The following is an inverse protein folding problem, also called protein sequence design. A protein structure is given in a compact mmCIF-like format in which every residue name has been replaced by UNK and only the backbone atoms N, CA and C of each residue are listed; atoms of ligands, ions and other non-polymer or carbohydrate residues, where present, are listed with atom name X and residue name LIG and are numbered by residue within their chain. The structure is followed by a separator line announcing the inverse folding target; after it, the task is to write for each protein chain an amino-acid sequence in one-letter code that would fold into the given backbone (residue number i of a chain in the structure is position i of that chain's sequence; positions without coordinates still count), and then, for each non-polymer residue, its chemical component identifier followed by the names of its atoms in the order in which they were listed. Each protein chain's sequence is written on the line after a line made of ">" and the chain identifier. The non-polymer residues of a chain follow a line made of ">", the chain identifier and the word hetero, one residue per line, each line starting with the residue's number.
data_IF_981236810887
#
_entry.id   IF_981236810887
#
_cell.length_a   1.000
_cell.length_b   1.000
_cell.length_c   1.000
_cell.angle_alpha   90.00
_cell.angle_beta   90.00
_cell.angle_gamma   90.00
#
_symmetry.space_group_name_H-M   'P 1'
#
loop_
_entity.id
_entity.type
_entity.pdbx_description
1 polymer ?
#
# COMPACT_ATOMS: atom_id res chain seq x y z
N UNK A 1 32.08 31.74 -4.74
CA UNK A 1 31.14 33.06 -4.19
C UNK A 1 29.99 32.94 -4.98
N UNK A 2 28.87 33.16 -4.18
CA UNK A 2 27.41 32.52 -5.07
C UNK A 2 26.93 33.88 -5.00
N UNK A 3 25.82 34.22 -5.90
CA UNK A 3 25.53 35.65 -6.25
C UNK A 3 23.90 35.12 -6.67
N UNK A 4 22.96 36.07 -5.98
CA UNK A 4 21.63 35.62 -6.53
C UNK A 4 21.11 36.77 -7.37
N UNK A 5 20.74 36.71 -8.44
CA UNK A 5 19.96 37.35 -9.54
C UNK A 5 18.73 37.24 -9.33
N UNK A 6 17.23 37.74 -9.33
CA UNK A 6 16.35 36.85 -9.56
C UNK A 6 16.25 35.71 -8.21
N UNK A 7 15.95 34.41 -9.51
CA UNK A 7 15.76 33.34 -9.76
C UNK A 7 16.43 32.76 -10.01
N UNK A 8 17.75 32.95 -10.21
CA UNK A 8 18.88 32.37 -10.46
C UNK A 8 19.97 32.32 -9.52
N UNK A 9 20.29 31.03 -8.85
CA UNK A 9 21.60 31.09 -7.70
C UNK A 9 23.10 30.74 -8.97
N UNK A 10 23.53 31.87 -8.87
CA UNK A 10 24.98 31.46 -9.89
C UNK A 10 25.95 31.05 -8.55
N UNK A 11 26.58 30.31 -8.82
CA UNK A 11 27.51 29.73 -7.51
C UNK A 11 29.32 29.71 -8.84
N UNK A 12 29.70 30.62 -8.13
CA UNK A 12 31.45 30.76 -9.10
C UNK A 12 32.44 29.80 -8.08
N UNK A 13 32.69 29.10 -8.87
CA UNK A 13 34.01 28.63 -8.45
C UNK A 13 34.94 28.42 -10.11
N UNK A 14 36.37 28.47 -8.98
CA UNK A 14 37.35 28.70 -10.38
C UNK A 14 37.43 28.27 -11.74
N UNK A 15 36.70 27.48 -12.09
CA UNK A 15 36.16 26.57 -13.30
C UNK A 15 35.28 26.60 -14.08
N UNK A 16 34.23 26.48 -13.32
CA UNK A 16 33.28 26.30 -13.81
C UNK A 16 31.54 26.85 -13.16
N UNK A 17 30.77 27.76 -14.05
CA UNK A 17 29.36 28.50 -13.97
C UNK A 17 28.43 26.92 -14.17
N UNK A 18 27.82 27.24 -12.86
CA UNK A 18 26.30 26.39 -12.74
C UNK A 18 25.05 27.27 -12.58
N UNK A 19 24.32 27.29 -13.55
CA UNK A 19 23.03 27.91 -14.13
C UNK A 19 21.96 27.11 -13.60
N UNK A 20 21.89 26.84 -12.39
CA UNK A 20 20.55 26.35 -11.49
C UNK A 20 19.01 27.47 -12.07
N UNK A 21 18.56 26.50 -13.07
CA UNK A 21 16.98 27.35 -13.19
C UNK A 21 16.06 26.18 -11.94
N UNK A 22 16.01 26.67 -10.91
CA UNK A 22 14.72 26.61 -10.20
C UNK A 22 13.40 25.91 -10.92
N UNK A 23 12.75 25.22 -11.30
CA UNK A 23 11.50 24.61 -11.85
C UNK A 23 10.66 25.51 -11.35
N UNK A 24 9.88 26.55 -11.85
CA UNK A 24 8.48 27.40 -11.23
C UNK A 24 7.52 26.91 -11.88
N UNK A 25 7.68 25.52 -12.50
CA UNK A 25 5.94 25.21 -13.31
C UNK A 25 5.18 24.65 -11.71
N UNK A 26 4.50 25.41 -11.34
CA UNK A 26 2.73 25.21 -10.45
C UNK A 26 2.50 23.85 -11.36
N UNK A 27 2.38 22.64 -10.82
CA UNK A 27 2.20 21.56 -11.92
C UNK A 27 0.24 21.77 -11.79
N UNK A 28 0.21 21.72 -12.94
CA UNK A 28 -1.45 21.95 -13.37
C UNK A 28 -2.30 19.98 -12.74
N UNK A 29 -1.25 19.28 -12.71
CA UNK A 29 -1.95 17.96 -11.67
C UNK A 29 -1.60 17.79 -10.35
N UNK A 30 -2.28 17.64 -9.54
CA UNK A 30 -1.86 17.35 -7.59
C UNK A 30 -3.06 15.99 -7.85
N UNK A 31 -2.41 14.59 -8.17
CA UNK A 31 -3.10 13.37 -8.22
C UNK A 31 -3.25 13.08 -6.08
N UNK A 32 -2.55 13.79 -5.55
CA UNK A 32 -2.46 13.34 -4.10
C UNK A 32 -3.55 14.49 -3.44
N UNK A 33 -3.90 15.53 -4.02
CA UNK A 33 -5.02 16.53 -3.40
C UNK A 33 -6.26 16.00 -4.60
N UNK A 34 -6.12 15.73 -5.26
CA UNK A 34 -7.36 14.88 -6.09
C UNK A 34 -7.79 13.83 -5.17
N UNK A 35 -6.62 12.92 -4.19
CA UNK A 35 -7.47 12.20 -3.52
C UNK A 35 -8.35 12.61 -2.30
N UNK A 36 -7.77 13.44 -2.16
CA UNK A 36 -8.40 14.60 -0.52
C UNK A 36 -9.97 15.05 -1.28
N UNK A 37 -9.52 15.74 -2.23
CA UNK A 37 -10.91 16.10 -2.87
C UNK A 37 -12.22 14.93 -3.32
N UNK A 38 -11.51 13.96 -4.32
CA UNK A 38 -12.93 12.99 -4.37
C UNK A 38 -13.45 12.19 -3.50
N UNK A 39 -13.08 12.22 -2.06
CA UNK A 39 -12.68 11.64 -1.00
C UNK A 39 -14.06 12.44 -0.14
N UNK A 40 -13.41 13.84 -0.38
CA UNK A 40 -14.61 14.93 0.07
C UNK A 40 -15.78 15.20 -0.75
N UNK A 41 -15.79 14.67 -1.79
CA UNK A 41 -17.22 14.92 -2.83
C UNK A 41 -18.17 13.71 -2.66
N UNK A 42 -17.23 12.58 -2.27
CA UNK A 42 -18.39 11.58 -2.20
C UNK A 42 -19.01 11.04 -1.14
N UNK A 43 -18.30 11.87 -0.14
CA UNK A 43 -19.11 11.76 1.38
C UNK A 43 -19.60 13.09 1.71
N UNK A 44 -19.82 13.70 1.15
CA UNK A 44 -20.74 15.21 1.13
C UNK A 44 -22.08 15.36 0.15
N UNK A 45 -22.43 15.90 0.09
CA UNK A 45 -23.73 16.36 -0.76
C UNK A 45 -23.54 18.21 -0.99
N UNK A 46 -22.90 18.64 -0.16
CA UNK A 46 -22.47 19.95 -0.05
C UNK A 46 -21.18 20.74 -1.17
N UNK A 47 -21.91 20.53 -2.26
CA UNK A 47 -21.39 20.91 -3.50
C UNK A 47 -21.76 21.48 -4.60
N UNK A 48 -21.52 21.75 -5.65
CA UNK A 48 -22.06 22.03 -6.98
C UNK A 48 -21.64 22.30 -7.93
N UNK A 49 -21.91 21.93 -9.38
CA UNK A 49 -21.47 22.49 -10.82
C UNK A 49 -21.94 23.61 -11.34
N UNK A 50 -21.40 24.18 -12.12
CA UNK A 50 -21.58 25.16 -13.03
C UNK A 50 -22.26 24.90 -14.56
N UNK A 51 -23.17 25.54 -14.56
CA UNK A 51 -24.42 25.39 -15.82
C UNK A 51 -23.69 25.30 -16.73
N UNK A 52 -22.63 26.44 -17.15
CA UNK A 52 -21.63 27.18 -17.92
C UNK A 52 -20.54 26.33 -18.27
N UNK A 53 -20.05 26.30 -19.37
CA UNK A 53 -18.57 26.17 -19.37
C UNK A 53 -17.96 27.10 -19.54
N UNK A 54 -16.27 26.65 -19.51
CA UNK A 54 -15.77 25.39 -19.17
C UNK A 54 -16.57 24.85 -17.26
N UNK A 55 -16.73 23.91 -17.36
CA UNK A 55 -16.98 23.08 -16.17
C UNK A 55 -16.72 23.34 -14.83
N UNK A 56 -17.23 23.71 -13.90
CA UNK A 56 -16.66 24.26 -12.72
C UNK A 56 -17.03 23.21 -11.67
N UNK A 57 -16.30 22.50 -10.48
CA UNK A 57 -16.72 21.81 -8.88
C UNK A 57 -16.80 23.25 -8.15
N UNK A 58 -17.86 23.01 -7.36
CA UNK A 58 -18.22 24.52 -6.34
C UNK A 58 -18.34 23.96 -5.22
N UNK A 59 -17.46 24.04 -4.10
CA UNK A 59 -17.61 23.84 -2.59
C UNK A 59 -17.77 25.03 -2.02
N UNK A 60 -18.92 25.23 -1.14
CA UNK A 60 -18.86 26.39 -0.72
C UNK A 60 -18.28 26.79 0.66
N UNK A 61 -17.81 27.33 1.06
CA UNK A 61 -17.47 27.87 2.29
C UNK A 61 -18.10 28.62 3.47
N UNK A 62 -19.21 29.37 3.18
CA UNK A 62 -19.60 30.25 4.45
C UNK A 62 -19.26 31.20 3.39
N UNK A 63 -20.18 32.38 4.39
CA UNK A 63 -19.61 33.82 4.22
C UNK A 63 -19.57 34.16 2.65
N UNK A 64 -20.54 34.27 1.68
CA UNK A 64 -19.91 34.59 0.14
C UNK A 64 -19.02 33.98 -0.35
N UNK A 65 -18.25 33.39 0.48
CA UNK A 65 -16.85 32.50 -0.38
C UNK A 65 -17.42 30.92 -0.83
N UNK A 66 -16.53 30.28 -1.64
CA UNK A 66 -16.39 29.04 -2.66
C UNK A 66 -15.03 29.20 -2.94
N UNK A 67 -14.72 27.96 -2.95
CA UNK A 67 -13.36 27.24 -3.99
C UNK A 67 -14.19 26.52 -4.78
N UNK A 68 -13.61 27.34 -6.04
CA UNK A 68 -13.95 26.72 -7.67
C UNK A 68 -13.00 25.94 -7.97
N UNK A 69 -13.03 25.10 -8.59
CA UNK A 69 -12.59 23.57 -9.10
C UNK A 69 -12.86 23.49 -10.69
N UNK A 70 -11.63 23.87 -11.91
CA UNK A 70 -11.88 23.18 -13.09
C UNK A 70 -11.69 21.64 -13.02
N UNK A 71 -13.19 21.57 -14.09
CA UNK A 71 -13.41 20.16 -13.70
C UNK A 71 -12.65 19.53 -15.34
N UNK A 72 -11.56 18.97 -15.56
CA UNK A 72 -10.74 18.34 -16.42
C UNK A 72 -11.31 16.67 -17.05
N UNK A 73 -12.36 16.18 -15.75
CA UNK A 73 -13.14 14.97 -16.44
C UNK A 73 -13.80 14.64 -14.96
N UNK A 74 -15.16 14.69 -15.18
CA UNK A 74 -16.44 14.66 -14.44
C UNK A 74 -16.64 13.18 -14.13
N UNK A 75 -16.74 12.37 -13.03
CA UNK A 75 -16.68 11.35 -12.94
C UNK A 75 -18.17 10.85 -12.05
N UNK A 76 -18.88 9.99 -12.67
CA UNK A 76 -20.46 9.53 -11.77
C UNK A 76 -20.06 9.02 -10.63
N UNK A 77 -19.01 7.97 -10.62
CA UNK A 77 -18.15 7.59 -9.33
C UNK A 77 -17.33 8.26 -8.44
N UNK A 78 -17.06 9.57 -8.59
CA UNK A 78 -16.26 10.53 -8.28
C UNK A 78 -14.83 10.44 -8.17
N UNK A 79 -14.30 9.75 -9.32
CA UNK A 79 -12.87 9.17 -9.72
C UNK A 79 -12.87 10.80 -11.07
N UNK A 80 -13.05 11.77 -10.16
CA UNK A 80 -12.88 13.12 -10.39
C UNK A 80 -11.17 13.59 -11.20
N UNK A 81 -11.51 14.23 -12.28
CA UNK A 81 -10.24 15.04 -12.23
C UNK A 81 -10.15 16.86 -12.25
N UNK A 82 -9.14 17.43 -11.48
CA UNK A 82 -9.43 18.88 -11.48
C UNK A 82 -8.08 19.45 -11.97
N UNK A 83 -8.23 20.30 -12.37
CA UNK A 83 -6.84 21.47 -13.18
C UNK A 83 -6.79 22.52 -12.12
N UNK A 84 -5.79 22.25 -11.53
CA UNK A 84 -5.25 23.09 -10.55
C UNK A 84 -4.01 24.37 -11.14
N UNK A 85 -4.33 25.63 -10.31
CA UNK A 85 -4.66 25.73 -9.19
C UNK A 85 -5.96 25.75 -8.96
N UNK A 86 -6.49 25.71 -7.66
CA UNK A 86 -8.10 25.95 -7.43
C UNK A 86 -8.06 27.76 -7.11
N UNK A 87 -9.54 27.97 -7.62
CA UNK A 87 -9.65 29.28 -6.80
C UNK A 87 -10.57 29.63 -5.99
N UNK A 88 -10.15 30.42 -4.86
CA UNK A 88 -11.32 31.02 -4.08
C UNK A 88 -11.76 32.15 -4.50
N UNK A 89 -13.43 32.04 -4.66
CA UNK A 89 -14.18 33.13 -5.06
C UNK A 89 -14.86 34.02 -3.66
N UNK A 90 -14.95 35.49 -3.72
CA UNK A 90 -15.35 35.66 -2.67
C UNK A 90 -16.08 37.03 -2.82
N UNK A 91 -17.04 37.94 -2.18
CA UNK A 91 -17.63 38.96 -2.61
C UNK A 91 -16.85 39.65 -3.64
N UNK A 92 -15.83 39.91 -3.74
CA UNK A 92 -14.90 41.24 -4.09
C UNK A 92 -13.98 40.67 -5.62
N UNK A 93 -13.83 39.15 -5.33
CA UNK A 93 -13.17 39.02 -6.95
C UNK A 93 -12.92 37.28 -6.50
N UNK A 94 -11.73 36.68 -7.28
CA UNK A 94 -11.44 35.71 -7.16
C UNK A 94 -9.61 35.18 -7.40
N UNK A 95 -9.13 34.45 -6.59
CA UNK A 95 -7.87 34.58 -7.19
C UNK A 95 -7.22 32.99 -6.64
N UNK A 96 -5.94 32.65 -7.26
CA UNK A 96 -5.60 31.25 -7.10
C UNK A 96 -5.55 30.64 -5.83
N UNK A 97 -5.55 29.18 -5.11
CA UNK A 97 -4.84 29.02 -3.97
C UNK A 97 -4.48 27.74 -4.02
N UNK A 98 -3.37 27.36 -3.30
CA UNK A 98 -2.47 26.15 -3.50
C UNK A 98 -3.52 25.40 -2.23
N UNK A 99 -2.83 24.00 -2.50
CA UNK A 99 -3.46 22.90 -1.76
C UNK A 99 -3.55 22.96 -0.30
N UNK A 100 -2.26 23.64 0.62
CA UNK A 100 -2.59 23.65 2.09
C UNK A 100 -3.39 24.74 2.32
N UNK A 101 -3.72 25.96 1.51
CA UNK A 101 -4.84 27.04 1.59
C UNK A 101 -6.01 26.30 1.45
N UNK A 102 -6.45 25.67 0.40
CA UNK A 102 -7.66 25.09 0.39
C UNK A 102 -8.02 24.02 1.17
N UNK A 103 -7.20 23.07 1.71
CA UNK A 103 -7.41 22.30 2.38
C UNK A 103 -7.83 22.59 4.28
N UNK A 104 -7.13 23.54 4.19
CA UNK A 104 -7.11 24.01 6.25
C UNK A 104 -9.03 25.01 5.90
N UNK A 105 -9.18 25.78 4.54
CA UNK A 105 -10.59 25.95 4.63
C UNK A 105 -11.78 25.29 4.59
N UNK A 106 -11.18 24.21 4.19
CA UNK A 106 -12.37 22.95 4.19
C UNK A 106 -12.09 22.43 5.33
N UNK A 107 -11.22 22.25 6.02
CA UNK A 107 -11.34 21.67 7.64
C UNK A 107 -11.63 22.88 8.46
N UNK A 108 -11.68 24.09 8.24
CA UNK A 108 -11.89 24.95 9.35
C UNK A 108 -13.27 24.92 9.15
N UNK A 109 -14.20 25.08 7.80
CA UNK A 109 -15.55 24.57 7.26
C UNK A 109 -15.93 23.54 8.23
N UNK A 110 -15.55 22.16 8.22
CA UNK A 110 -15.79 21.02 8.93
C UNK A 110 -15.67 21.14 10.35
N UNK A 111 -14.89 21.89 11.07
CA UNK A 111 -14.79 22.05 12.50
C UNK A 111 -16.03 23.13 12.81
N UNK A 112 -16.47 23.84 12.02
CA UNK A 112 -18.33 24.68 12.40
C UNK A 112 -18.91 24.20 12.14
N UNK A 113 -19.05 22.93 11.18
CA UNK A 113 -20.63 22.41 10.88
C UNK A 113 -20.39 21.36 11.62
N UNK A 114 -19.51 20.73 11.90
CA UNK A 114 -19.54 19.52 13.49
C UNK A 114 -19.28 20.00 14.34
N UNK A 115 -18.72 21.27 15.30
CA UNK A 115 -18.36 21.53 16.03
C UNK A 115 -17.08 20.87 16.87
N UNK A 116 -16.19 20.09 16.08
CA UNK A 116 -15.17 19.48 16.13
C UNK A 116 -14.23 19.98 17.48
N UNK A 117 -13.16 19.47 17.67
CA UNK A 117 -12.48 19.31 19.09
C UNK A 117 -11.24 20.17 17.74
N UNK A 118 -10.30 21.30 17.99
CA UNK A 118 -9.13 21.81 17.20
C UNK A 118 -8.32 20.91 16.75
N UNK A 119 -8.27 20.34 18.19
CA UNK A 119 -6.78 19.31 18.29
C UNK A 119 -7.03 17.79 17.25
N UNK A 120 -8.13 17.65 16.90
CA UNK A 120 -8.65 16.51 15.86
C UNK A 120 -8.56 17.06 14.43
N UNK A 121 -9.17 18.45 14.39
CA UNK A 121 -8.75 18.98 13.01
C UNK A 121 -7.38 19.46 12.55
N UNK A 122 -6.67 19.81 13.48
CA UNK A 122 -5.17 20.24 12.82
C UNK A 122 -4.31 18.84 12.72
N UNK A 123 -4.49 18.00 13.74
CA UNK A 123 -4.06 16.71 13.61
C UNK A 123 -4.53 15.65 12.15
N UNK A 124 -5.98 16.12 11.86
CA UNK A 124 -6.20 15.78 10.63
C UNK A 124 -5.37 16.23 9.40
N UNK A 125 -5.65 17.64 9.21
CA UNK A 125 -4.55 18.65 8.53
C UNK A 125 -3.22 18.84 8.36
N UNK A 126 -2.65 18.41 9.30
CA UNK A 126 -1.36 17.54 9.29
C UNK A 126 -1.14 16.34 8.31
N UNK A 127 -1.76 15.50 8.69
CA UNK A 127 -1.45 14.22 8.26
C UNK A 127 -1.67 14.33 6.78
N UNK A 128 -2.57 15.00 6.47
CA UNK A 128 -3.53 15.22 5.11
C UNK A 128 -1.84 16.15 3.99
N UNK A 129 -1.44 16.96 4.97
CA UNK A 129 -0.44 17.71 4.20
C UNK A 129 1.23 16.93 4.29
N UNK A 130 1.66 15.91 5.53
CA UNK A 130 2.14 14.99 5.32
C UNK A 130 2.10 13.78 4.23
N UNK A 131 0.99 13.40 3.98
CA UNK A 131 0.54 12.65 2.97
C UNK A 131 0.32 12.86 1.52
N UNK A 132 0.80 14.04 1.12
CA UNK A 132 0.37 15.23 0.23
C UNK A 132 1.97 15.35 0.01
N UNK A 133 3.01 15.74 0.66
CA UNK A 133 4.30 15.85 0.49
C UNK A 133 5.26 14.87 -0.12
N UNK A 134 4.80 13.57 1.11
CA UNK A 134 5.61 11.75 0.75
C UNK A 134 5.28 11.57 -0.43
N UNK A 135 3.78 11.98 -1.26
CA UNK A 135 3.82 11.53 -2.48
C UNK A 135 4.01 12.03 -3.70
N UNK A 136 4.80 13.74 -3.64
CA UNK A 136 5.24 14.01 -4.06
C UNK A 136 6.99 13.80 -4.16
N UNK A 137 7.47 13.79 -2.86
CA UNK A 137 8.89 13.26 -3.09
C UNK A 137 8.71 11.66 -3.76
N UNK A 138 7.93 10.76 -3.67
CA UNK A 138 7.20 9.48 -4.28
C UNK A 138 7.72 9.52 -5.56
N UNK A 139 7.03 10.87 -6.12
CA UNK A 139 7.05 11.30 -7.64
C UNK A 139 8.24 11.16 -8.35
N UNK A 140 9.01 12.36 -7.38
CA UNK A 140 10.25 12.86 -7.80
C UNK A 140 11.71 11.58 -7.88
N UNK A 141 11.16 10.82 -7.04
CA UNK A 141 12.20 9.72 -7.00
C UNK A 141 12.07 9.02 -7.78
N UNK A 142 10.92 8.62 -8.09
CA UNK A 142 10.39 7.19 -9.29
C UNK A 142 10.25 7.84 -10.97
N UNK A 143 11.31 8.29 -11.43
CA UNK A 143 11.75 8.39 -12.68
C UNK A 143 11.58 7.32 -13.61
N UNK A 144 11.80 5.87 -13.29
CA UNK A 144 10.92 4.48 -13.44
C UNK A 144 10.10 4.51 -14.36
N UNK A 145 8.77 5.42 -13.01
CA UNK A 145 7.20 5.01 -13.56
C UNK A 145 6.72 4.90 -14.94
N UNK A 146 7.04 5.77 -15.77
CA UNK A 146 6.88 6.04 -16.67
C UNK A 146 6.66 4.88 -18.01
N UNK A 147 8.20 4.61 -17.87
CA UNK A 147 8.64 3.39 -18.50
C UNK A 147 8.04 2.08 -17.90
N UNK A 148 7.20 1.85 -17.09
CA UNK A 148 6.50 0.88 -16.22
C UNK A 148 4.90 0.97 -17.27
N UNK A 149 4.58 1.35 -18.32
CA UNK A 149 3.69 1.26 -19.43
C UNK A 149 4.76 0.66 -20.53
N UNK A 150 5.63 0.54 -20.59
CA UNK A 150 6.22 -0.10 -22.05
C UNK A 150 6.00 -1.36 -21.91
N UNK A 151 6.00 -2.36 -21.13
CA UNK A 151 5.80 -3.71 -21.17
C UNK A 151 4.61 -4.53 -20.03
N UNK A 152 4.37 -5.57 -20.20
CA UNK A 152 3.42 -6.20 -19.06
C UNK A 152 4.39 -6.36 -17.62
N UNK A 153 4.37 -6.27 -16.17
CA UNK A 153 4.77 -5.90 -15.18
C UNK A 153 4.86 -7.27 -14.72
N UNK A 154 5.44 -7.70 -14.14
CA UNK A 154 5.37 -8.63 -13.06
C UNK A 154 4.87 -8.18 -11.37
N UNK A 155 4.63 -9.14 -10.84
CA UNK A 155 3.90 -8.97 -9.55
C UNK A 155 4.61 -8.29 -8.50
N UNK A 156 6.35 -8.20 -8.16
CA UNK A 156 6.96 -7.43 -7.37
C UNK A 156 7.05 -5.91 -8.18
N UNK A 157 7.26 -5.57 -9.52
CA UNK A 157 6.64 -4.54 -10.24
C UNK A 157 5.26 -3.32 -9.53
N UNK A 158 4.30 -4.49 -10.03
CA UNK A 158 2.80 -4.37 -9.43
C UNK A 158 2.93 -3.97 -8.19
N UNK A 159 3.51 -4.20 -7.35
CA UNK A 159 3.21 -4.25 -5.80
C UNK A 159 3.74 -2.99 -5.36
N UNK A 160 4.72 -2.41 -6.15
CA UNK A 160 5.53 -1.30 -6.03
C UNK A 160 5.34 0.16 -6.67
N UNK A 161 4.28 -0.01 -7.83
CA UNK A 161 4.13 1.14 -8.63
C UNK A 161 2.90 2.20 -8.02
N UNK A 162 2.64 1.92 -6.93
CA UNK A 162 1.35 2.16 -6.32
C UNK A 162 2.27 3.33 -5.72
N UNK A 163 2.06 4.78 -6.24
CA UNK A 163 2.57 5.57 -5.55
C UNK A 163 1.18 6.85 -5.25
N UNK A 164 0.39 6.94 -5.49
CA UNK A 164 -0.84 7.60 -5.59
C UNK A 164 -1.56 6.66 -3.99
N UNK A 165 -1.20 5.63 -3.89
CA UNK A 165 -2.44 5.17 -2.77
C UNK A 165 -3.44 4.84 -2.89
N UNK A 166 -4.66 4.97 -1.51
CA UNK A 166 -5.95 5.02 -1.32
C UNK A 166 -6.58 6.28 -2.21
N UNK A 167 -7.45 6.01 -3.25
CA UNK A 167 -7.77 7.09 -3.96
C UNK A 167 -8.86 7.76 -3.64
N UNK A 168 -9.64 7.05 -2.47
CA UNK A 168 -10.67 8.10 -1.72
C UNK A 168 -10.19 8.33 -0.29
N UNK A 169 -9.34 8.61 0.09
CA UNK A 169 -8.61 8.56 1.51
C UNK A 169 -8.08 9.78 1.58
N UNK A 170 -8.47 11.03 2.79
CA UNK A 170 -7.47 12.04 2.87
C UNK A 170 -6.40 12.22 2.85
N UNK A 171 -5.59 11.11 3.39
CA UNK A 171 -4.33 11.06 3.71
C UNK A 171 -3.39 9.51 3.40
N UNK A 172 -3.87 9.37 2.37
CA UNK A 172 -3.28 7.95 1.99
C UNK A 172 -1.91 7.81 2.37
N UNK A 173 -1.09 8.43 2.28
CA UNK A 173 0.78 8.16 2.65
C UNK A 173 1.18 8.95 3.77
N UNK A 174 -0.01 8.87 4.81
CA UNK A 174 0.75 8.94 5.97
C UNK A 174 0.76 7.47 6.64
N UNK A 175 2.03 7.86 6.95
CA UNK A 175 3.29 6.69 7.89
C UNK A 175 3.25 7.00 8.69
N UNK A 176 2.71 7.67 10.01
CA UNK A 176 3.50 7.82 10.91
C UNK A 176 3.65 6.47 11.59
N UNK A 177 4.50 5.87 12.80
CA UNK A 177 6.19 7.13 13.03
C UNK A 177 6.86 7.02 12.48
N UNK A 178 6.80 6.27 11.03
CA UNK A 178 8.61 6.57 9.90
C UNK A 178 8.94 7.81 9.63
N UNK A 179 10.03 8.10 9.98
CA UNK A 179 10.92 9.10 8.97
C UNK A 179 11.42 9.02 7.98
N UNK A 180 11.87 10.05 7.27
CA UNK A 180 12.42 10.23 6.04
C UNK A 180 12.77 8.47 5.30
N UNK A 181 14.30 8.22 6.23
CA UNK A 181 14.76 6.82 6.02
C UNK A 181 13.84 5.93 5.84
N UNK A 182 13.16 5.26 6.92
CA UNK A 182 12.45 4.61 7.00
C UNK A 182 11.36 4.33 6.40
N UNK A 183 10.76 5.46 6.04
CA UNK A 183 9.87 5.33 4.94
C UNK A 183 10.44 4.99 3.26
N UNK A 184 11.77 5.62 2.93
CA UNK A 184 12.36 5.06 1.95
C UNK A 184 12.67 3.75 1.65
N UNK A 185 12.96 3.32 2.97
CA UNK A 185 13.54 1.67 3.37
C UNK A 185 12.12 0.80 3.01
N UNK A 186 10.89 1.07 4.06
CA UNK A 186 10.25 0.37 3.95
C UNK A 186 9.08 0.42 3.85
N UNK A 187 8.68 1.07 2.80
CA UNK A 187 7.76 1.36 1.94
C UNK A 187 7.65 1.47 0.80
N UNK A 188 6.64 0.42 -0.05
CA UNK A 188 6.97 0.42 -1.50
C UNK A 188 7.38 1.09 -2.37
N UNK A 189 6.75 2.47 -2.32
CA UNK A 189 6.90 3.95 -3.27
C UNK A 189 8.28 4.12 -3.83
N UNK A 190 9.61 3.53 -2.72
CA UNK A 190 10.71 4.09 -3.51
C UNK A 190 11.24 2.90 -4.46
N UNK A 191 10.12 1.49 -4.27
CA UNK A 191 10.65 0.89 -4.94
C UNK A 191 11.99 -0.20 -4.21
N UNK A 192 12.24 -0.26 -2.82
CA UNK A 192 13.24 -0.58 -2.00
C UNK A 192 13.14 -2.22 -1.68
N UNK A 193 14.34 -2.59 -1.74
CA UNK A 193 14.18 -4.48 -0.82
C UNK A 193 15.51 -3.95 0.09
N UNK A 194 14.67 -5.36 1.22
CA UNK A 194 16.21 -5.89 2.35
C UNK A 194 15.62 -7.06 2.70
N UNK A 195 17.04 -7.43 3.11
CA UNK A 195 16.99 -8.87 3.75
C UNK A 195 16.30 -8.48 5.36
N UNK A 196 15.58 -10.14 5.74
CA UNK A 196 14.88 -10.06 6.82
C UNK A 196 15.69 -9.49 7.99
N UNK A 197 15.32 -9.51 9.38
CA UNK A 197 16.46 -9.47 10.43
C UNK A 197 15.97 -10.85 11.28
N UNK A 198 16.76 -11.79 11.64
CA UNK A 198 16.80 -12.78 12.06
C UNK A 198 17.48 -12.96 13.88
N UNK A 199 16.22 -13.98 14.40
CA UNK A 199 16.72 -13.82 15.82
C UNK A 199 16.79 -15.64 15.90
N UNK A 200 18.04 -16.48 16.67
CA UNK A 200 18.11 -17.37 17.10
C UNK A 200 17.35 -17.69 18.55
N UNK A 201 15.95 -18.35 18.62
CA UNK A 201 15.26 -17.90 19.67
C UNK A 201 14.70 -19.15 19.97
N UNK A 202 15.02 -19.26 21.65
CA UNK A 202 14.74 -20.64 22.48
C UNK A 202 13.20 -21.41 22.39
N UNK A 203 12.97 -22.58 21.67
CA UNK A 203 11.25 -23.16 21.59
C UNK A 203 10.19 -22.63 22.28
N UNK A 204 11.03 -22.32 23.71
CA UNK A 204 9.52 -22.35 24.84
C UNK A 204 9.34 -20.68 24.80
N UNK A 205 9.57 -19.89 23.96
CA UNK A 205 9.60 -18.74 23.73
C UNK A 205 8.62 -18.49 22.13
N UNK A 206 8.72 -19.40 21.61
CA UNK A 206 8.26 -19.02 20.31
C UNK A 206 6.54 -20.17 20.46
N UNK A 207 5.48 -18.70 19.91
CA UNK A 207 4.17 -19.40 19.81
C UNK A 207 3.61 -19.53 18.28
N UNK A 208 3.12 -20.17 18.00
CA UNK A 208 2.81 -20.35 16.26
C UNK A 208 1.59 -21.67 16.11
N UNK A 209 1.71 -21.80 14.39
CA UNK A 209 0.74 -22.90 14.48
C UNK A 209 1.24 -23.03 12.65
N UNK A 210 1.00 -24.28 12.18
CA UNK A 210 0.72 -24.43 10.81
C UNK A 210 0.22 -25.34 10.24
N UNK A 211 0.04 -25.76 8.81
CA UNK A 211 -0.42 -26.82 8.26
C UNK A 211 0.62 -27.39 7.45
N UNK A 212 0.70 -28.91 6.85
CA UNK A 212 1.27 -29.76 5.77
C UNK A 212 2.75 -29.68 6.61
N UNK A 213 3.05 -28.29 7.00
CA UNK A 213 4.43 -28.68 8.20
C UNK A 213 3.91 -28.19 9.33
N UNK A 214 4.60 -28.86 10.56
CA UNK A 214 4.38 -28.13 12.06
C UNK A 214 5.82 -26.94 12.08
N UNK A 215 5.32 -26.34 12.66
CA UNK A 215 5.64 -24.92 13.10
C UNK A 215 7.31 -24.76 12.92
N UNK A 216 8.05 -25.89 13.82
CA UNK A 216 9.41 -26.40 14.06
C UNK A 216 10.00 -26.38 12.19
N UNK A 217 9.28 -26.93 11.18
CA UNK A 217 9.53 -27.46 10.12
C UNK A 217 9.36 -26.40 9.25
N UNK A 218 8.41 -25.65 9.44
CA UNK A 218 7.96 -24.43 8.45
C UNK A 218 9.66 -23.20 8.26
N UNK A 219 9.72 -23.12 10.01
CA UNK A 219 10.67 -22.17 10.05
C UNK A 219 12.04 -22.50 10.29
N UNK A 220 12.50 -23.81 9.98
CA UNK A 220 13.88 -24.16 9.12
C UNK A 220 13.56 -24.16 7.68
N UNK A 221 12.36 -24.49 6.88
CA UNK A 221 12.36 -24.58 5.83
C UNK A 221 12.26 -22.92 5.01
N UNK A 222 11.55 -21.72 5.95
CA UNK A 222 11.63 -20.48 5.90
C UNK A 222 13.33 -20.03 6.13
N UNK A 223 13.78 -20.53 7.25
CA UNK A 223 15.17 -20.10 7.26
C UNK A 223 16.47 -20.86 5.85
N UNK A 224 15.97 -21.91 5.53
CA UNK A 224 17.31 -22.68 4.69
C UNK A 224 16.84 -21.90 3.03
N UNK A 225 15.73 -21.42 2.90
CA UNK A 225 15.29 -21.03 1.58
C UNK A 225 15.75 -19.42 1.36
N UNK A 226 15.75 -18.73 2.76
CA UNK A 226 15.82 -17.10 2.75
C UNK A 226 17.35 -16.99 3.22
N UNK A 227 17.71 -17.71 4.28
CA UNK A 227 18.92 -17.09 5.39
C UNK A 227 19.79 -18.64 5.61
N UNK A 228 20.42 -19.36 4.56
CA UNK A 228 21.16 -20.84 4.81
C UNK A 228 22.57 -20.39 5.42
N UNK A 229 22.97 -19.56 5.06
CA UNK A 229 24.22 -18.77 5.92
C UNK A 229 23.95 -18.73 7.62
N UNK A 230 22.80 -18.67 8.20
CA UNK A 230 22.27 -18.51 9.69
C UNK A 230 21.85 -19.61 10.21
N UNK A 231 22.23 -21.39 9.02
CA UNK A 231 21.65 -22.58 9.84
C UNK A 231 22.32 -23.20 10.74
N UNK A 232 23.48 -22.72 10.75
CA UNK A 232 24.30 -23.22 11.60
C UNK A 232 24.35 -22.52 13.37
N UNK A 233 23.00 -21.62 13.60
CA UNK A 233 22.51 -21.22 14.46
C UNK A 233 21.14 -22.42 15.05
N UNK A 234 20.89 -23.07 14.56
CA UNK A 234 19.67 -24.18 14.19
C UNK A 234 19.95 -24.63 15.11
N UNK A 235 18.97 -25.87 15.57
CA UNK A 235 19.20 -26.67 16.69
C UNK A 235 17.48 -27.20 17.25
N UNK A 236 17.43 -28.54 17.70
CA UNK A 236 16.38 -28.92 18.45
C UNK A 236 15.92 -27.68 19.48
N UNK A 237 16.36 -26.87 19.85
CA UNK A 237 15.94 -25.94 21.11
C UNK A 237 15.89 -24.62 20.66
N UNK A 238 17.24 -24.28 19.35
CA UNK A 238 16.91 -22.82 19.11
C UNK A 238 17.04 -22.64 17.44
N UNK A 239 15.47 -21.98 17.51
CA UNK A 239 15.34 -22.03 15.99
C UNK A 239 14.89 -20.84 15.78
N UNK A 240 15.47 -20.55 14.07
CA UNK A 240 15.54 -19.36 13.51
C UNK A 240 13.90 -18.76 13.48
N UNK A 241 14.02 -17.20 13.47
CA UNK A 241 12.74 -16.51 14.04
C UNK A 241 13.32 -14.90 13.51
N UNK A 242 12.11 -15.16 11.99
CA UNK A 242 12.12 -14.39 11.42
C UNK A 242 11.51 -12.62 11.55
N UNK A 243 11.84 -11.39 11.44
CA UNK A 243 11.68 -10.17 12.02
C UNK A 243 11.57 -9.32 10.69
N UNK A 244 10.75 -8.10 10.68
CA UNK A 244 10.82 -6.98 9.63
C UNK A 244 11.61 -5.96 10.32
N UNK A 245 12.83 -5.96 10.08
CA UNK A 245 14.35 -5.39 10.02
C UNK A 245 13.77 -3.60 11.21
N UNK A 246 12.52 -2.84 11.02
CA UNK A 246 12.34 -1.90 11.98
C UNK A 246 11.70 -2.53 13.43
N UNK A 247 10.78 -3.44 12.72
CA UNK A 247 10.16 -4.39 14.35
C UNK A 247 11.13 -5.03 15.10
N UNK A 248 11.99 -5.70 14.57
CA UNK A 248 13.09 -6.03 15.25
C UNK A 248 14.04 -5.37 15.85
N UNK A 249 14.12 -4.21 15.79
CA UNK A 249 14.91 -3.07 16.06
C UNK A 249 13.79 -2.48 17.45
N UNK A 250 12.70 -2.11 17.07
CA UNK A 250 11.64 -1.67 17.98
C UNK A 250 11.37 -2.66 19.48
N UNK A 251 11.03 -4.16 19.19
CA UNK A 251 11.47 -5.15 19.88
C UNK A 251 12.30 -4.96 20.63
N UNK A 252 13.36 -4.83 20.16
CA UNK A 252 15.23 -5.26 21.20
C UNK A 252 15.15 -3.96 22.67
N UNK A 253 14.00 -3.08 21.66
CA UNK A 253 14.11 -1.81 23.01
C UNK A 253 12.91 -1.79 23.78
N UNK A 254 12.08 -3.16 24.01
CA UNK A 254 11.20 -3.27 25.02
C UNK A 254 12.05 -4.17 26.11
N UNK A 255 11.70 -4.05 27.26
CA UNK A 255 11.91 -4.16 28.51
C UNK A 255 11.48 -6.15 28.50
N UNK A 256 10.53 -6.40 28.07
CA UNK A 256 9.95 -8.24 28.10
C UNK A 256 11.42 -8.86 26.95
N UNK A 257 11.76 -8.17 26.17
CA UNK A 257 12.61 -8.74 24.89
C UNK A 257 13.69 -8.65 25.95
N UNK A 258 14.51 -7.64 25.88
CA UNK A 258 15.91 -7.40 26.61
C UNK A 258 16.07 -8.56 27.69
N UNK A 259 14.81 -9.03 28.83
CA UNK A 259 15.18 -10.05 29.21
C UNK A 259 15.48 -11.54 28.79
N UNK A 260 14.73 -11.60 27.25
CA UNK A 260 14.98 -12.71 26.76
C UNK A 260 16.41 -13.19 26.37
N UNK A 261 17.01 -12.42 26.12
CA UNK A 261 18.43 -11.37 25.52
C UNK A 261 19.42 -11.87 26.67
N UNK A 262 19.15 -11.19 28.04
CA UNK A 262 19.89 -11.87 29.32
C UNK A 262 19.82 -13.09 29.64
N UNK A 263 18.27 -13.62 29.44
CA UNK A 263 18.52 -14.88 30.40
C UNK A 263 19.40 -15.99 28.56
N UNK A 264 19.52 -15.60 27.69
CA UNK A 264 20.10 -16.15 26.14
C UNK A 264 19.02 -17.16 25.82
N UNK A 265 17.69 -16.58 26.20
CA UNK A 265 16.60 -16.67 25.07
C UNK A 265 16.50 -16.71 24.25
N UNK A 266 16.72 -15.59 23.81
CA UNK A 266 17.28 -14.76 22.24
C UNK A 266 18.52 -14.15 21.91
N UNK A 267 19.07 -14.69 20.57
CA UNK A 267 19.99 -14.08 19.97
C UNK A 267 19.65 -13.33 19.09
N UNK A 268 20.53 -12.50 18.74
CA UNK A 268 19.98 -11.33 17.52
C UNK A 268 21.39 -11.79 16.28
N UNK A 269 20.91 -12.19 15.29
CA UNK A 269 21.69 -12.41 14.73
C UNK A 269 21.82 -11.37 13.20
N UNK A 270 21.17 -10.45 13.09
CA UNK A 270 21.13 -9.15 12.72
C UNK A 270 20.12 -9.50 11.02
N UNK A 271 20.43 -8.63 10.36
CA UNK A 271 19.69 -8.69 8.59
C UNK A 271 20.77 -9.91 7.91
N UNK A 272 20.06 -10.78 7.56
CA UNK A 272 20.65 -11.80 6.75
C UNK A 272 19.65 -12.14 5.23
N UNK A 273 20.31 -12.96 4.42
CA UNK A 273 19.55 -13.83 3.48
C UNK A 273 19.49 -13.20 1.93
N UNK A 274 18.10 -13.43 1.50
CA UNK A 274 17.83 -13.28 0.45
C UNK A 274 16.86 -11.74 0.27
N UNK A 275 16.85 -11.04 -0.57
CA UNK A 275 15.81 -9.08 -0.85
C UNK A 275 14.65 -9.89 -0.57
N UNK A 276 14.14 -8.99 0.22
CA UNK A 276 12.59 -9.14 0.42
C UNK A 276 11.64 -7.17 -0.22
N UNK A 277 10.88 -7.33 -1.06
CA UNK A 277 10.05 -6.05 -1.16
C UNK A 277 8.99 -5.61 -0.37
N UNK A 278 8.70 -4.80 0.37
CA UNK A 278 7.52 -4.38 0.97
C UNK A 278 6.41 -4.07 -0.18
N UNK A 279 5.90 -4.75 -0.01
CA UNK A 279 4.31 -4.50 -0.82
C UNK A 279 3.44 -3.36 -1.07
N UNK A 280 2.06 -3.32 -1.65
CA UNK A 280 1.49 -1.86 -1.62
C UNK A 280 0.67 -1.76 0.17
N UNK A 281 0.83 -3.10 0.75
CA UNK A 281 0.57 -2.88 2.48
C UNK A 281 1.84 -2.57 2.89
N UNK A 282 2.34 -2.68 2.67
CA UNK A 282 4.12 -2.70 3.46
C UNK A 282 4.36 -3.74 4.43
N UNK A 283 3.74 -3.93 5.58
CA UNK A 283 4.07 -5.08 6.27
C UNK A 283 3.88 -6.59 5.47
N UNK A 284 3.25 -6.71 4.46
CA UNK A 284 3.42 -8.13 3.75
C UNK A 284 4.59 -7.24 2.76
N UNK A 285 5.47 -8.66 2.95
CA UNK A 285 7.04 -8.41 2.26
C UNK A 285 6.91 -10.26 1.41
N UNK A 286 7.12 -9.86 -0.42
CA UNK A 286 7.30 -10.69 -1.01
C UNK A 286 8.94 -10.92 -1.52
N UNK A 287 9.52 -11.89 -1.67
CA UNK A 287 10.81 -12.82 -1.91
C UNK A 287 10.28 -13.89 -3.26
N UNK A 288 11.01 -13.77 -4.55
CA UNK A 288 10.82 -13.98 -5.57
C UNK A 288 10.97 -15.50 -5.40
N UNK A 289 12.13 -15.76 -4.67
CA UNK A 289 12.91 -17.35 -4.42
C UNK A 289 11.96 -18.16 -3.40
N UNK A 290 11.09 -17.42 -2.66
CA UNK A 290 10.91 -17.72 -1.31
C UNK A 290 9.05 -18.43 -1.51
N UNK A 291 9.04 -19.89 -1.27
CA UNK A 291 7.51 -20.20 -0.91
C UNK A 291 6.32 -19.94 -0.08
N UNK A 292 6.79 -19.11 1.35
CA UNK A 292 6.03 -18.19 1.60
C UNK A 292 6.38 -16.84 1.23
N UNK A 293 5.50 -15.70 1.25
CA UNK A 293 5.20 -14.49 1.87
C UNK A 293 5.77 -14.53 2.95
N UNK A 294 5.66 -13.31 3.60
CA UNK A 294 5.47 -13.15 4.95
C UNK A 294 4.85 -11.69 5.42
N UNK A 295 3.83 -11.95 6.05
CA UNK A 295 3.10 -10.82 6.73
C UNK A 295 3.05 -10.23 8.21
N UNK A 296 3.87 -9.05 8.83
CA UNK A 296 4.33 -8.95 9.28
C UNK A 296 3.51 -8.23 10.72
N UNK A 297 3.23 -8.16 12.01
CA UNK A 297 3.12 -7.09 12.43
C UNK A 297 3.64 -5.71 12.41
N UNK A 298 3.25 -4.81 12.32
CA UNK A 298 4.09 -3.19 11.74
C UNK A 298 3.18 -2.38 13.09
N UNK A 299 3.88 -2.16 13.77
CA UNK A 299 3.43 -1.14 14.67
C UNK A 299 3.43 0.38 14.23
N UNK A 300 3.14 0.61 12.95
CA UNK A 300 3.02 1.92 11.85
C UNK A 300 1.75 2.06 11.59
N UNK A 301 1.63 2.97 11.65
CA UNK A 301 -0.48 3.60 11.00
C UNK A 301 -0.15 3.97 9.79
N UNK A 302 -0.92 3.06 8.98
CA UNK A 302 -0.63 3.59 7.27
C UNK A 302 -2.55 3.66 7.24
N UNK A 303 -3.32 4.93 6.56
CA UNK A 303 -4.21 5.54 6.20
C UNK A 303 -4.76 5.63 8.25
N UNK A 304 -5.91 4.83 8.28
CA UNK A 304 -6.80 4.93 9.11
C UNK A 304 -6.21 3.92 10.76
N UNK A 305 -5.28 3.15 10.09
CA UNK A 305 -4.96 1.62 11.04
C UNK A 305 -3.69 1.74 11.15
N UNK A 306 -3.39 1.16 12.64
CA UNK A 306 -2.24 0.72 13.34
C UNK A 306 -1.81 -0.71 12.59
N UNK A 307 -1.01 -1.21 12.08
CA UNK A 307 -0.43 -2.45 10.92
C UNK A 307 -0.12 -3.32 12.03
N UNK A 308 -0.45 -3.25 13.39
CA UNK A 308 -0.33 -5.16 14.14
C UNK A 308 -1.04 -5.66 13.83
N UNK A 309 -1.06 -6.74 14.57
CA UNK A 309 -1.63 -8.40 14.33
C UNK A 309 -2.37 -8.66 15.29
N UNK A 310 -3.15 -9.27 15.46
CA UNK A 310 -3.48 -10.37 16.44
C UNK A 310 -3.66 -11.25 16.65
N UNK A 311 -3.52 -12.21 17.35
CA UNK A 311 -3.50 -13.68 17.67
C UNK A 311 -5.33 -14.25 17.00
N UNK A 312 -6.28 -13.44 17.36
CA UNK A 312 -7.57 -13.13 16.90
C UNK A 312 -7.72 -13.56 15.13
N UNK A 313 -6.38 -12.49 14.11
CA UNK A 313 -6.94 -12.09 13.18
C UNK A 313 -5.81 -13.27 12.24
N UNK A 314 -4.79 -13.85 13.18
CA UNK A 314 -3.99 -15.10 12.74
C UNK A 314 -4.38 -16.52 12.28
N UNK A 315 -5.60 -16.46 13.19
CA UNK A 315 -6.33 -17.50 13.67
C UNK A 315 -7.30 -17.43 12.34
N UNK A 316 -7.87 -16.52 11.83
CA UNK A 316 -8.81 -16.43 10.48
C UNK A 316 -8.26 -16.92 9.42
N UNK A 317 -6.93 -16.85 9.33
CA UNK A 317 -5.75 -17.18 8.02
C UNK A 317 -6.05 -18.88 8.08
N UNK A 318 -5.71 -19.34 9.22
CA UNK A 318 -5.11 -20.54 10.13
C UNK A 318 -7.07 -21.27 9.86
N UNK A 319 -8.09 -20.45 10.34
CA UNK A 319 -9.18 -21.49 9.22
C UNK A 319 -9.42 -21.50 8.36
N UNK A 320 -9.44 -20.27 7.69
CA UNK A 320 -9.32 -20.54 5.79
C UNK A 320 -9.06 -21.72 5.43
N UNK A 321 -7.42 -21.50 6.19
CA UNK A 321 -6.52 -22.86 5.43
C UNK A 321 -6.84 -23.74 5.66
N UNK A 322 -7.99 -24.05 6.83
CA UNK A 322 -8.13 -25.65 7.36
C UNK A 322 -9.46 -25.98 6.31
N UNK A 323 -10.15 -24.96 6.21
CA UNK A 323 -11.17 -24.66 5.41
C UNK A 323 -11.01 -25.20 3.94
N UNK A 324 -10.18 -24.96 3.39
CA UNK A 324 -9.78 -25.29 2.32
C UNK A 324 -9.29 -26.79 1.85
N UNK A 325 -9.20 -27.21 2.97
CA UNK A 325 -9.01 -28.79 3.22
C UNK A 325 -10.44 -29.50 2.84
N UNK A 326 -11.31 -28.99 2.63
CA UNK A 326 -12.60 -29.93 2.99
C UNK A 326 -12.90 -30.50 0.94
N UNK A 327 -13.97 -31.22 1.09
CA UNK A 327 -14.46 -31.26 0.08
C UNK A 327 -15.69 -30.35 -0.98
N UNK A 328 -16.04 -29.64 0.09
CA UNK A 328 -16.85 -28.37 -0.51
C UNK A 328 -15.96 -27.14 -1.09
N UNK A 329 -14.56 -27.28 -0.54
CA UNK A 329 -13.64 -26.15 -1.23
C UNK A 329 -13.51 -26.88 -2.38
N UNK A 330 -12.71 -28.03 -2.33
CA UNK A 330 -12.25 -28.92 -3.74
C UNK A 330 -13.47 -28.99 -4.55
N UNK A 331 -14.89 -28.62 -4.41
CA UNK A 331 -15.83 -28.34 -5.55
C UNK A 331 -15.86 -26.84 -5.92
N UNK A 332 -15.49 -25.89 -4.85
CA UNK A 332 -15.74 -24.49 -5.81
C UNK A 332 -14.24 -24.46 -6.72
N UNK A 333 -13.09 -25.31 -5.76
CA UNK A 333 -11.89 -24.71 -6.42
C UNK A 333 -11.56 -25.64 -8.16
N UNK A 334 -12.44 -26.65 -8.35
CA UNK A 334 -12.77 -27.38 -9.71
C UNK A 334 -13.58 -26.64 -10.67
N UNK A 335 -14.63 -26.14 -10.03
CA UNK A 335 -15.39 -25.01 -10.62
C UNK A 335 -14.98 -24.06 -11.09
N UNK A 336 -14.01 -23.56 -10.42
CA UNK A 336 -13.46 -22.01 -10.94
C UNK A 336 -11.45 -22.08 -10.64
N UNK A 337 -11.18 -23.23 -11.25
CA UNK A 337 -9.52 -23.26 -11.87
C UNK A 337 -8.40 -22.32 -11.81
N UNK A 338 -9.34 -21.14 -11.99
CA UNK A 338 -8.31 -19.98 -12.13
C UNK A 338 -8.73 -19.26 -11.48
N UNK A 339 -9.49 -19.39 -10.02
CA UNK A 339 -9.49 -18.29 -9.04
C UNK A 339 -8.66 -19.49 -7.99
N UNK A 340 -7.50 -18.91 -7.47
CA UNK A 340 -6.89 -19.11 -6.69
C UNK A 340 -7.24 -17.86 -4.96
N UNK A 341 -6.54 -18.17 -4.18
CA UNK A 341 -6.67 -18.12 -2.78
C UNK A 341 -4.84 -18.01 -2.13
N UNK A 342 -4.19 -17.38 -1.90
CA UNK A 342 -3.20 -17.62 -1.51
C UNK A 342 -3.79 -17.41 0.33
N UNK A 343 -3.42 -18.73 0.56
CA UNK A 343 -3.36 -19.35 2.35
C UNK A 343 -2.48 -18.48 2.97
N UNK A 344 -3.15 -18.33 4.40
CA UNK A 344 -2.48 -18.07 5.75
C UNK A 344 -2.54 -18.96 6.58
N UNK A 345 -1.57 -19.88 6.08
CA UNK A 345 -1.79 -21.54 7.00
C UNK A 345 -0.64 -21.65 7.61
N UNK A 346 0.17 -20.11 7.92
CA UNK A 346 0.91 -20.63 9.11
C UNK A 346 0.93 -19.33 10.06
N UNK A 347 1.78 -19.62 10.96
CA UNK A 347 1.75 -17.71 12.00
C UNK A 347 2.93 -18.50 12.97
N UNK A 348 3.63 -17.06 13.54
CA UNK A 348 4.57 -17.29 14.81
C UNK A 348 4.61 -15.98 15.72
N UNK A 349 5.01 -15.92 16.85
CA UNK A 349 4.95 -14.69 17.73
C UNK A 349 5.93 -15.12 18.19
N UNK A 350 6.53 -14.36 18.97
CA UNK A 350 7.48 -14.43 20.52
C UNK A 350 6.32 -14.34 21.72
N UNK A 351 6.96 -14.80 22.87
CA UNK A 351 6.90 -15.01 24.05
C UNK A 351 7.77 -14.24 25.21
N UNK A 352 7.45 -13.52 26.04
CA UNK A 352 7.85 -12.68 27.47
C UNK A 352 8.04 -14.19 28.18
N UNK A 353 8.59 -14.11 29.17
CA UNK A 353 8.92 -15.02 30.24
C UNK A 353 7.26 -15.45 30.92
N UNK A 354 6.72 -14.84 30.89
CA UNK A 354 5.12 -15.73 31.54
C UNK A 354 4.71 -16.20 30.54
N UNK A 355 4.76 -16.30 29.54
CA UNK A 355 4.64 -17.07 28.55
C UNK A 355 3.44 -16.45 27.39
N UNK A 356 3.63 -14.98 27.59
CA UNK A 356 2.48 -14.14 27.10
C UNK A 356 2.96 -13.60 25.80
N UNK A 357 1.48 -13.94 24.96
CA UNK A 357 2.66 -13.67 23.47
C UNK A 357 1.87 -12.48 23.29
N UNK A 358 3.28 -11.96 22.45
CA UNK A 358 3.78 -10.33 22.35
C UNK A 358 3.13 -10.19 21.04
N UNK A 359 1.95 -9.55 20.61
CA UNK A 359 1.45 -9.05 19.17
C UNK A 359 2.20 -8.54 18.64
N UNK A 360 3.04 -7.44 18.94
CA UNK A 360 3.93 -6.69 18.12
C UNK A 360 4.89 -7.52 17.07
N UNK A 361 5.12 -8.70 17.86
CA UNK A 361 6.15 -9.86 17.39
C UNK A 361 5.59 -10.90 16.33
N UNK A 362 4.51 -10.81 16.13
CA UNK A 362 3.58 -11.77 15.24
C UNK A 362 3.69 -11.55 13.99
N UNK A 363 3.69 -12.58 12.72
CA UNK A 363 3.70 -12.71 11.58
C UNK A 363 2.89 -13.78 10.90
N UNK A 364 1.94 -13.54 10.13
CA UNK A 364 1.80 -14.98 9.45
C UNK A 364 2.56 -15.06 7.76
N UNK A 365 2.65 -16.95 7.63
CA UNK A 365 3.14 -16.95 6.33
C UNK A 365 2.20 -17.33 5.55
N UNK A 366 1.95 -16.66 4.14
CA UNK A 366 1.28 -16.77 3.16
C UNK A 366 1.85 -17.65 2.01
N UNK A 367 1.09 -18.73 1.50
CA UNK A 367 1.49 -18.90 0.32
C UNK A 367 2.21 -18.17 -0.94
N UNK A 368 3.20 -18.19 -1.42
CA UNK A 368 3.87 -17.91 -2.52
C UNK A 368 3.20 -18.64 -3.74
N UNK A 369 2.16 -18.34 -4.22
CA UNK A 369 1.77 -18.99 -5.50
C UNK A 369 2.32 -18.89 -7.02
N UNK A 370 3.20 -17.58 -6.70
CA UNK A 370 4.00 -17.55 -7.88
C UNK A 370 5.80 -17.64 -8.16
N UNK A 371 6.03 -18.50 -7.01
CA UNK A 371 7.08 -18.90 -6.79
C UNK A 371 8.17 -19.52 -7.71
N UNK A 372 7.01 -20.11 -8.93
CA UNK A 372 7.79 -21.03 -10.27
C UNK A 372 7.33 -20.21 -11.07
N UNK A 373 6.44 -18.98 -11.32
CA UNK A 373 6.41 -17.90 -11.94
C UNK A 373 6.32 -16.48 -11.82
N UNK A 374 7.42 -16.08 -11.60
CA UNK A 374 7.87 -15.08 -10.75
C UNK A 374 7.55 -13.99 -11.74
N UNK A 375 7.87 -14.11 -13.25
CA UNK A 375 7.56 -12.98 -14.31
C UNK A 375 5.95 -13.00 -14.39
N UNK A 376 5.34 -13.85 -14.44
CA UNK A 376 4.07 -13.94 -14.94
C UNK A 376 3.20 -12.65 -14.65
N UNK A 377 2.60 -12.14 -15.25
CA UNK A 377 1.90 -11.08 -15.74
C UNK A 377 0.63 -10.54 -14.79
N UNK A 378 0.59 -11.51 -13.18
CA UNK A 378 -0.44 -11.08 -12.01
C UNK A 378 -0.06 -9.90 -10.87
N UNK A 379 -0.81 -9.01 -11.15
CA UNK A 379 -1.01 -7.54 -10.93
C UNK A 379 -2.04 -7.29 -10.18
N UNK A 380 -1.54 -5.98 -9.16
CA UNK A 380 -2.56 -6.26 -8.09
C UNK A 380 -3.65 -4.70 -9.11
N UNK A 381 -4.82 -5.11 -8.90
CA UNK A 381 -5.73 -4.27 -9.61
C UNK A 381 -5.54 -2.71 -9.14
N UNK A 382 -5.05 -2.23 -8.10
CA UNK A 382 -5.29 -0.99 -7.60
C UNK A 382 -3.68 -0.08 -8.23
N UNK A 383 -2.71 -0.40 -8.39
CA UNK A 383 -1.62 -0.27 -9.48
C UNK A 383 -2.18 -0.25 -10.44
N UNK A 384 -2.78 -0.88 -11.02
CA UNK A 384 -3.27 -0.64 -12.18
C UNK A 384 -4.58 0.36 -12.88
N UNK A 385 -5.50 0.77 -11.71
CA UNK A 385 -6.11 1.46 -11.68
C UNK A 385 -5.99 2.76 -11.15
N UNK A 386 -4.92 3.46 -10.62
CA UNK A 386 -4.35 4.24 -10.15
C UNK A 386 -4.35 5.78 -11.27
N UNK A 387 -4.77 6.92 -11.21
CA UNK A 387 -4.55 8.26 -11.63
C UNK A 387 -3.22 7.94 -11.72
N UNK A 388 -2.42 8.06 -13.13
CA UNK A 388 -0.94 8.73 -13.65
C UNK A 388 -0.54 10.02 -12.57
N UNK A 389 0.67 9.57 -11.80
CA UNK A 389 1.44 10.90 -11.44
C UNK A 389 1.23 11.77 -12.35
N UNK A 390 2.34 11.41 -13.47
CA UNK A 390 2.12 12.83 -14.85
C UNK A 390 1.34 13.07 -15.37
N UNK A 391 -0.43 12.32 -15.78
CA UNK A 391 -0.92 12.86 -16.25
C UNK A 391 -1.66 11.98 -17.60
N UNK A 392 -0.88 11.00 -17.74
CA UNK A 392 -0.48 10.04 -18.50
C UNK A 392 -1.78 9.23 -19.08
N UNK A 393 -1.02 7.92 -19.45
CA UNK A 393 -1.95 6.79 -19.37
C UNK A 393 -2.07 6.25 -18.01
N UNK A 394 -2.94 5.58 -17.39
CA UNK A 394 -2.91 4.31 -16.22
C UNK A 394 -2.30 2.96 -16.74
N UNK A 395 -1.72 2.59 -15.87
CA UNK A 395 -1.03 1.01 -16.15
C UNK A 395 -2.13 0.15 -16.84
N UNK A 396 -3.03 0.17 -16.35
CA UNK A 396 -4.66 0.11 -16.89
C UNK A 396 -4.46 -0.10 -18.59
N UNK A 397 -4.94 0.92 -18.74
CA UNK A 397 -4.65 1.56 -20.07
C UNK A 397 -3.58 1.16 -20.63
N UNK A 398 -2.27 1.35 -20.47
CA UNK A 398 -1.31 0.74 -21.37
C UNK A 398 -0.96 -0.80 -21.49
N UNK A 399 -1.99 -1.14 -20.62
CA UNK A 399 -2.24 -2.92 -20.71
C UNK A 399 -3.51 -2.87 -21.70
N UNK A 400 -4.55 -2.40 -21.73
CA UNK A 400 -6.31 -2.48 -22.46
C UNK A 400 -4.88 -1.95 -24.06
N UNK A 401 -4.04 -0.73 -24.37
CA UNK A 401 -3.66 -0.58 -25.56
C UNK A 401 -2.41 -1.80 -25.98
N UNK A 402 -1.83 -2.47 -25.10
CA UNK A 402 -0.75 -3.34 -25.81
C UNK A 402 -1.97 -4.56 -26.29
N UNK A 403 -3.02 -5.00 -25.59
CA UNK A 403 -3.69 -6.17 -25.76
C UNK A 403 -4.74 -5.71 -27.02
N UNK A 404 -5.12 -4.30 -27.38
CA UNK A 404 -5.67 -3.17 -28.72
C UNK A 404 -4.53 -4.06 -29.69
N UNK A 405 -3.59 -3.83 -29.72
CA UNK A 405 -2.62 -4.05 -30.63
C UNK A 405 -2.29 -5.05 -31.05
N UNK A 406 -2.16 -6.27 -29.95
CA UNK A 406 -2.20 -7.48 -30.61
C UNK A 406 -3.07 -8.08 -30.80
N UNK A 407 -4.13 -8.01 -30.66
CA UNK A 407 -5.43 -8.63 -31.23
C UNK A 407 -6.00 -7.95 -32.58
N UNK A 408 -4.94 -6.62 -32.99
CA UNK A 408 -5.89 -5.86 -34.12
C UNK A 408 -7.24 -5.31 -34.30
N UNK A 409 -7.32 -5.14 -32.82
CA UNK A 409 -9.13 -4.54 -32.50
C UNK A 409 -8.71 -3.00 -31.82
N UNK A 410 -10.29 -2.88 -32.05
CA UNK A 410 -10.18 -1.08 -31.70
C UNK A 410 -10.00 -0.85 -29.91
N UNK A 411 -9.07 -0.01 -29.61
CA UNK A 411 -9.10 0.13 -28.09
C UNK A 411 -10.20 0.16 -27.17
N UNK A 412 -11.66 0.68 -27.80
CA UNK A 412 -13.03 0.70 -27.01
C UNK A 412 -13.02 -1.31 -26.79
N UNK A 413 -12.55 -2.09 -28.19
CA UNK A 413 -13.19 -3.11 -28.04
C UNK A 413 -12.17 -4.26 -26.97
N UNK A 414 -10.96 -3.49 -27.30
CA UNK A 414 -10.05 -4.23 -25.82
C UNK A 414 -10.73 -3.93 -24.59
N UNK A 415 -10.83 -2.58 -24.24
CA UNK A 415 -11.25 -2.57 -22.67
C UNK A 415 -13.01 -3.02 -22.60
N UNK A 416 -13.41 -3.90 -23.36
CA UNK A 416 -14.73 -3.92 -23.07
C UNK A 416 -14.55 -5.39 -23.19
N UNK A 417 -13.31 -6.51 -23.52
CA UNK A 417 -12.89 -7.55 -23.77
C UNK A 417 -12.37 -7.93 -21.98
N UNK A 418 -11.54 -6.80 -21.86
CA UNK A 418 -11.21 -6.30 -20.50
C UNK A 418 -12.22 -6.82 -19.43
N UNK A 419 -12.83 -5.46 -19.47
CA UNK A 419 -14.43 -5.51 -18.01
C UNK A 419 -14.76 -6.98 -18.58
N UNK A 420 -14.91 -7.55 -19.38
CA UNK A 420 -15.93 -8.83 -19.65
C UNK A 420 -15.07 -10.10 -18.75
N UNK A 421 -13.69 -10.41 -19.34
CA UNK A 421 -12.90 -10.49 -18.59
C UNK A 421 -12.88 -10.80 -16.79
N UNK A 422 -12.70 -9.32 -16.68
CA UNK A 422 -12.70 -9.02 -15.50
C UNK A 422 -13.85 -9.67 -14.03
N UNK A 423 -15.18 -9.67 -14.92
CA UNK A 423 -16.32 -9.71 -14.24
C UNK A 423 -16.45 -11.45 -14.47
N UNK A 424 -16.02 -12.10 -15.38
CA UNK A 424 -15.24 -13.88 -15.42
C UNK A 424 -14.68 -14.00 -14.61
N UNK A 425 -13.28 -13.45 -14.13
CA UNK A 425 -12.22 -14.31 -13.64
C UNK A 425 -12.54 -13.49 -12.67
N UNK A 426 -12.75 -12.56 -11.71
CA UNK A 426 -13.05 -11.40 -10.52
C UNK A 426 -14.23 -11.62 -10.06
N UNK A 427 -15.09 -10.91 -10.79
CA UNK A 427 -16.45 -11.26 -9.55
C UNK A 427 -17.26 -12.19 -10.11
N UNK A 428 -17.61 -13.10 -11.10
CA UNK A 428 -18.45 -14.16 -11.05
C UNK A 428 -17.64 -15.70 -9.57
N UNK A 429 -16.51 -15.68 -9.67
CA UNK A 429 -16.17 -16.45 -8.69
C UNK A 429 -16.29 -16.06 -7.00
N UNK A 430 -16.08 -14.80 -6.80
CA UNK A 430 -16.32 -14.29 -5.61
C UNK A 430 -17.76 -13.98 -4.78
N UNK A 431 -18.45 -14.11 -5.95
CA UNK A 431 -20.34 -13.57 -5.97
C UNK A 431 -20.59 -15.25 -5.71
N UNK A 432 -19.73 -16.25 -6.42
CA UNK A 432 -20.70 -17.62 -6.56
C UNK A 432 -19.89 -18.15 -4.98
N UNK A 433 -18.74 -17.73 -4.68
CA UNK A 433 -18.19 -18.44 -3.34
C UNK A 433 -19.34 -17.87 -2.06
N UNK A 434 -19.88 -16.82 -2.20
CA UNK A 434 -20.65 -16.09 -1.45
C UNK A 434 -22.32 -16.86 -1.27
N UNK A 435 -23.01 -16.59 -2.20
CA UNK A 435 -24.05 -17.48 -2.53
C UNK A 435 -24.40 -19.03 -2.85
N UNK A 436 -23.44 -19.57 -3.08
CA UNK A 436 -23.22 -20.98 -3.18
C UNK A 436 -22.67 -21.86 -1.66
N UNK A 437 -21.89 -21.04 -1.27
CA UNK A 437 -21.05 -21.90 -0.51
C UNK A 437 -20.52 -20.70 1.02
N UNK A 438 -21.34 -19.88 1.02
CA UNK A 438 -21.59 -18.61 2.43
C UNK A 438 -20.18 -18.01 2.81
N UNK A 439 -19.02 -18.25 1.68
CA UNK A 439 -17.68 -17.62 1.85
C UNK A 439 -17.52 -16.67 1.12
N UNK A 440 -17.45 -15.94 2.63
CA UNK A 440 -17.45 -14.25 2.42
C UNK A 440 -15.92 -13.20 2.07
N UNK A 441 -15.39 -13.26 0.72
CA UNK A 441 -14.08 -12.32 0.83
C UNK A 441 -14.04 -11.17 0.09
N UNK A 442 -13.96 -10.75 1.28
CA UNK A 442 -14.29 -8.73 1.48
C UNK A 442 -12.97 -8.25 0.51
N UNK A 443 -13.23 -8.67 -1.44
CA UNK A 443 -11.84 -8.26 -2.22
C UNK A 443 -12.29 -6.82 -2.72
N UNK A 444 -11.52 -5.70 -1.88
CA UNK A 444 -11.28 -4.46 -2.43
C UNK A 444 -10.09 -4.50 -3.58
N UNK A 445 -9.97 -3.18 -3.85
CA UNK A 445 -9.10 -3.05 -5.00
C UNK A 445 -7.56 -3.61 -4.72
N UNK A 446 -7.47 -3.24 -3.47
CA UNK A 446 -6.43 -3.79 -2.94
C UNK A 446 -6.04 -4.90 -2.08
N UNK A 447 -7.31 -5.55 -2.35
CA UNK A 447 -7.09 -7.04 -1.78
C UNK A 447 -7.07 -7.51 -2.90
N UNK A 448 -7.06 -7.49 -3.66
CA UNK A 448 -6.61 -8.28 -5.33
C UNK A 448 -4.53 -7.61 -4.97
N UNK A 449 -4.49 -7.67 -3.48
CA UNK A 449 -2.59 -7.80 -2.94
C UNK A 449 -2.80 -7.35 -1.68
N UNK A 450 -3.82 -7.63 -0.71
CA UNK A 450 -4.22 -7.18 0.89
C UNK A 450 -4.02 -5.42 1.06
N UNK A 451 -4.95 -4.99 1.99
CA UNK A 451 -6.01 -5.49 3.17
C UNK A 451 -5.67 -4.35 4.23
N UNK A 452 -7.26 -4.29 4.12
CA UNK A 452 -8.26 -2.61 5.35
C UNK A 452 -8.88 -3.55 6.11
N UNK A 453 -9.12 -3.51 7.10
CA UNK A 453 -9.69 -2.89 8.50
C UNK A 453 -10.58 -4.14 9.16
N UNK A 454 -11.10 -5.20 8.36
CA UNK A 454 -11.76 -6.40 8.80
C UNK A 454 -11.72 -7.59 7.40
N UNK A 455 -11.14 -8.93 8.10
CA UNK A 455 -11.52 -10.21 7.49
C UNK A 455 -10.11 -10.04 6.58
N UNK A 456 -9.19 -10.90 7.65
CA UNK A 456 -7.85 -11.27 7.08
C UNK A 456 -8.26 -13.00 6.54
N UNK A 457 -8.95 -12.84 5.37
CA UNK A 457 -9.32 -13.50 4.92
C UNK A 457 -9.25 -13.82 2.97
N UNK A 458 -7.86 -14.37 2.82
CA UNK A 458 -7.68 -14.17 1.45
C UNK A 458 -7.54 -13.05 0.35
N UNK A 459 -6.40 -13.53 -0.66
CA UNK A 459 -6.59 -12.26 -1.81
C UNK A 459 -6.49 -13.10 -3.10
N UNK A 460 -7.19 -12.80 -3.62
CA UNK A 460 -7.49 -13.16 -5.22
C UNK A 460 -6.51 -12.66 -5.63
N UNK A 461 -6.04 -13.28 -6.90
CA UNK A 461 -5.25 -12.85 -8.27
C UNK A 461 -5.34 -13.23 -9.74
N UNK A 462 -5.20 -12.43 -10.56
CA UNK A 462 -5.23 -12.14 -11.87
C UNK A 462 -4.41 -12.83 -12.46
N UNK A 463 -4.28 -13.95 -13.53
CA UNK A 463 -3.39 -14.34 -14.61
C UNK A 463 -3.51 -13.17 -15.67
#
# INVERSE_FOLDING_TARGET
>A
MGIFIDKILIIMTSEICLTMTLPTKTSTLDVAAQCFLNSLVRETKDWRLTEYQPTQLIIPLGEQQALHFRVAYFSPTQHHRFEFPARLVTASGSHPVDFATLSRLIVDKLQHQLLLPATSCETFHQRVMESHAHTQQAIDARHDWAALREKALNFGEAEQALLVGHAFHPAPKSHEPFNQQEAERYLPDFAPHFPLRWFAVNKTQIAGESLHLNLQQRLTRFAAENAPQLLNELSDNQWLFPLHPWQGEYLLQQEWCQELVAKGLIKDLGEAGAPWLPTTSSRSLYCATSRDMIKFSLSVRLTNSVRTLSVKEVKRGMRLARLAQTDDWQTLQARFPTFRVMQEDGWAGLRDLHGNIMQESLFALRENLLVDQPQSQTNVLVSLTQAAPDGGDSLLVAAVKRLSDRLGITAQQAAHAWVDAYCHQVLKPLFTAEADYGLVLLAHQQKYSGSDAWGSAGRAYLP
#
